data_IF_006656216516
#
_entry.id   IF_006656216516
#
_cell.length_a   1.000
_cell.length_b   1.000
_cell.length_c   1.000
_cell.angle_alpha   90.00
_cell.angle_beta   90.00
_cell.angle_gamma   90.00
#
_symmetry.space_group_name_H-M   'P 1'
#
loop_
_entity.id
_entity.type
_entity.pdbx_description
1 polymer ?
#
# COMPACT_ATOMS: atom_id res chain seq x y z
N UNK A 1 5.98 2.82 -3.28
CA UNK A 1 6.59 2.52 -2.62
C UNK A 1 7.17 4.10 -1.83
N UNK A 2 6.61 3.96 -0.69
CA UNK A 2 6.73 5.11 0.03
C UNK A 2 7.94 5.91 0.94
N UNK A 3 7.92 6.44 1.59
CA UNK A 3 8.88 7.03 2.52
C UNK A 3 9.59 5.95 3.16
N UNK A 4 8.88 5.19 4.27
CA UNK A 4 9.12 4.44 5.11
C UNK A 4 9.06 2.61 4.94
N UNK A 5 7.92 2.27 3.91
CA UNK A 5 7.32 1.20 3.56
C UNK A 5 7.25 1.09 2.09
N UNK A 6 7.51 -0.10 1.31
CA UNK A 6 7.47 -0.73 -0.04
C UNK A 6 6.04 -1.50 0.47
N UNK A 7 5.09 -1.36 -0.32
CA UNK A 7 3.81 -2.15 -0.61
C UNK A 7 4.28 -2.82 -1.63
N UNK A 8 4.08 -4.53 -1.83
CA UNK A 8 4.20 -4.81 -3.06
C UNK A 8 2.75 -5.96 -3.66
N UNK A 9 2.40 -5.78 -4.79
CA UNK A 9 1.29 -6.56 -4.87
C UNK A 9 1.39 -7.54 -6.25
N UNK A 10 1.09 -8.65 -5.90
CA UNK A 10 1.27 -10.16 -7.32
C UNK A 10 -0.27 -10.87 -7.10
N UNK A 11 0.16 -10.90 -8.48
CA UNK A 11 -1.12 -12.28 -9.28
C UNK A 11 -0.68 -13.30 -8.82
N UNK A 12 -1.10 -13.95 -8.14
CA UNK A 12 -0.55 -15.56 -8.57
C UNK A 12 -1.57 -16.68 -9.08
N UNK A 13 -1.62 -17.13 -10.08
CA UNK A 13 -2.33 -18.48 -10.34
C UNK A 13 -2.22 -19.50 -9.32
N UNK A 14 -3.88 -20.29 -8.92
CA UNK A 14 -3.80 -21.08 -8.14
C UNK A 14 -2.94 -22.34 -8.68
N UNK A 15 -2.37 -23.33 -8.18
CA UNK A 15 -1.89 -24.71 -8.58
C UNK A 15 -3.19 -25.65 -8.49
N UNK A 16 -2.90 -26.45 -9.95
CA UNK A 16 -3.83 -27.46 -10.78
C UNK A 16 -5.15 -27.04 -10.85
N UNK A 17 -5.19 -25.42 -10.64
CA UNK A 17 -6.61 -24.98 -11.30
C UNK A 17 -6.48 -24.34 -12.97
N UNK A 18 -7.52 -24.82 -13.80
CA UNK A 18 -7.46 -24.70 -15.37
C UNK A 18 -8.56 -23.61 -15.33
N UNK A 19 -9.54 -23.03 -14.51
CA UNK A 19 -10.29 -21.97 -14.50
C UNK A 19 -9.34 -20.44 -14.68
N UNK A 20 -9.62 -19.76 -15.20
CA UNK A 20 -9.50 -18.07 -15.30
C UNK A 20 -9.91 -17.52 -13.67
N UNK A 21 -8.22 -17.64 -13.34
CA UNK A 21 -8.47 -17.00 -12.20
C UNK A 21 -7.00 -17.10 -10.66
N UNK A 22 -7.24 -16.66 -9.80
CA UNK A 22 -5.78 -16.82 -9.25
C UNK A 22 -5.86 -16.05 -7.75
N UNK A 23 -4.45 -15.63 -7.26
CA UNK A 23 -5.08 -15.19 -5.60
C UNK A 23 -3.90 -13.79 -6.18
N UNK A 24 -4.57 -12.92 -5.31
CA UNK A 24 -4.00 -11.02 -5.10
C UNK A 24 -3.17 -11.40 -3.68
N UNK A 25 -2.08 -11.24 -4.51
CA UNK A 25 -1.03 -11.57 -2.82
C UNK A 25 -0.43 -9.93 -2.46
N UNK A 26 -0.42 -9.26 -1.54
CA UNK A 26 0.24 -8.26 -0.60
C UNK A 26 1.20 -8.71 0.32
N UNK A 27 2.24 -8.17 0.17
CA UNK A 27 3.77 -7.93 1.19
C UNK A 27 4.28 -6.63 1.02
N UNK A 28 4.77 -6.74 2.63
CA UNK A 28 5.18 -5.06 3.02
C UNK A 28 6.15 -5.61 3.55
N UNK A 29 7.60 -3.94 2.53
CA UNK A 29 8.84 -4.33 3.27
C UNK A 29 9.15 -2.91 3.77
N UNK A 30 10.43 -2.87 4.58
CA UNK A 30 10.84 -1.32 4.96
C UNK A 30 11.15 -0.88 3.78
N UNK A 31 11.64 0.28 3.44
CA UNK A 31 11.82 0.70 2.44
C UNK A 31 13.92 0.53 2.68
N UNK A 32 14.01 1.11 3.81
CA UNK A 32 15.56 0.32 3.76
C UNK A 32 15.59 -0.83 3.35
N UNK A 33 15.37 -2.13 3.17
CA UNK A 33 14.90 -3.00 2.72
C UNK A 33 14.91 -3.07 1.54
N UNK A 34 15.28 -2.66 0.82
CA UNK A 34 14.88 -2.13 -0.50
C UNK A 34 15.13 -3.69 -1.58
N UNK A 35 16.62 -4.05 -0.87
CA UNK A 35 17.67 -4.90 -1.61
C UNK A 35 16.41 -6.64 -1.64
N UNK A 36 16.14 -6.52 -0.01
CA UNK A 36 15.18 -8.24 0.01
C UNK A 36 13.72 -8.22 -0.86
N UNK A 37 13.33 -6.87 -1.02
CA UNK A 37 12.15 -6.92 -2.00
C UNK A 37 12.54 -6.55 -3.21
N UNK A 38 13.67 -6.44 -3.85
CA UNK A 38 13.86 -6.54 -5.50
C UNK A 38 14.19 -7.88 -5.54
N UNK A 39 15.20 -8.90 -4.35
CA UNK A 39 15.35 -10.18 -4.60
C UNK A 39 13.82 -11.21 -4.58
N UNK A 40 13.00 -11.02 -3.67
CA UNK A 40 11.84 -11.24 -3.52
C UNK A 40 11.01 -11.25 -5.14
N UNK A 41 10.99 -9.72 -6.08
CA UNK A 41 10.68 -9.86 -7.16
C UNK A 41 11.36 -10.61 -8.10
N UNK A 42 12.59 -10.99 -7.98
CA UNK A 42 13.53 -11.89 -8.90
C UNK A 42 13.25 -12.96 -8.61
N UNK A 43 12.94 -13.60 -7.49
CA UNK A 43 12.12 -15.26 -7.49
C UNK A 43 10.71 -14.98 -8.17
N UNK A 44 10.11 -14.24 -7.72
CA UNK A 44 8.69 -13.66 -8.47
C UNK A 44 8.62 -13.96 -10.28
N UNK A 45 9.77 -13.39 -11.13
CA UNK A 45 9.95 -13.42 -12.20
C UNK A 45 10.18 -14.70 -12.58
N UNK A 46 11.38 -15.42 -12.09
CA UNK A 46 11.69 -16.44 -12.40
C UNK A 46 11.05 -17.30 -12.49
N UNK A 47 10.13 -17.56 -11.17
CA UNK A 47 8.79 -18.69 -11.53
C UNK A 47 7.72 -18.54 -12.65
N UNK A 48 7.37 -17.13 -12.69
CA UNK A 48 7.05 -16.82 -13.83
C UNK A 48 7.31 -17.49 -14.97
N UNK A 49 9.15 -17.13 -15.69
CA UNK A 49 9.40 -17.34 -16.60
C UNK A 49 9.67 -18.86 -16.66
N UNK A 50 9.16 -19.65 -15.98
CA UNK A 50 9.53 -20.91 -15.48
C UNK A 50 7.55 -21.34 -15.98
N UNK A 51 7.00 -21.06 -15.81
CA UNK A 51 5.82 -21.37 -16.21
C UNK A 51 4.62 -20.89 -17.37
N UNK A 52 5.54 -19.90 -18.13
CA UNK A 52 4.82 -19.11 -18.97
C UNK A 52 5.49 -19.45 -20.76
N UNK A 53 6.45 -20.00 -20.73
CA UNK A 53 6.83 -21.00 -22.53
C UNK A 53 7.71 -19.80 -22.89
N UNK A 54 7.61 -20.21 -24.20
CA UNK A 54 8.40 -19.97 -25.28
C UNK A 54 7.65 -18.28 -25.90
N UNK A 55 6.45 -17.83 -25.66
CA UNK A 55 6.31 -16.30 -25.93
C UNK A 55 5.96 -16.00 -24.66
N UNK A 56 6.58 -15.13 -24.12
CA UNK A 56 6.41 -14.61 -23.07
C UNK A 56 5.86 -13.06 -23.42
N UNK A 57 4.73 -13.15 -22.76
CA UNK A 57 4.40 -11.35 -22.17
C UNK A 57 5.42 -10.64 -22.10
N UNK A 58 5.58 -9.53 -22.23
CA UNK A 58 6.48 -8.51 -21.59
C UNK A 58 6.18 -8.50 -20.30
N UNK A 59 6.86 -9.14 -19.16
CA UNK A 59 6.74 -8.69 -17.58
C UNK A 59 7.29 -7.34 -17.26
N UNK A 60 6.23 -6.72 -17.14
CA UNK A 60 6.32 -5.14 -16.49
C UNK A 60 6.40 -4.88 -15.11
N UNK A 61 7.41 -4.09 -14.61
CA UNK A 61 6.80 -3.81 -13.17
C UNK A 61 6.35 -2.24 -13.05
N UNK A 62 5.29 -2.82 -12.53
CA UNK A 62 4.11 -0.92 -12.18
C UNK A 62 4.94 -0.57 -10.83
N UNK A 63 5.52 0.79 -10.77
CA UNK A 63 6.02 1.18 -9.64
C UNK A 63 5.11 2.89 -9.33
N UNK A 64 4.70 3.07 -8.18
CA UNK A 64 3.99 4.17 -8.01
C UNK A 64 4.70 4.60 -6.57
N UNK A 65 4.40 6.01 -6.11
CA UNK A 65 5.03 6.38 -4.75
C UNK A 65 6.47 7.27 -5.18
N UNK A 66 6.88 8.18 -4.58
CA UNK A 66 7.73 8.80 -4.35
C UNK A 66 8.73 7.71 -4.83
N UNK A 67 9.15 6.62 -4.28
CA UNK A 67 10.13 5.92 -4.17
C UNK A 67 10.52 5.29 -5.56
N UNK A 68 9.41 5.07 -6.49
CA UNK A 68 9.47 4.91 -7.63
C UNK A 68 10.49 5.06 -8.67
N UNK A 69 10.48 7.07 -8.33
CA UNK A 69 11.76 7.52 -8.75
C UNK A 69 12.74 7.41 -8.28
N UNK A 70 13.00 7.28 -7.19
CA UNK A 70 14.88 6.92 -6.48
C UNK A 70 14.95 5.59 -6.15
N UNK A 71 14.32 4.56 -7.23
CA UNK A 71 14.98 2.94 -6.98
C UNK A 71 14.43 2.59 -8.58
N UNK A 72 14.13 3.45 -9.25
CA UNK A 72 14.11 3.18 -10.78
C UNK A 72 15.10 2.88 -11.21
N UNK A 73 16.05 3.12 -11.54
CA UNK A 73 17.41 2.59 -12.15
C UNK A 73 17.68 1.43 -11.30
N UNK A 74 17.76 0.82 -10.34
CA UNK A 74 17.56 -0.04 -9.55
C UNK A 74 17.07 -1.34 -10.10
N UNK A 75 16.01 -1.01 -9.78
CA UNK A 75 14.37 -2.24 -9.96
C UNK A 75 14.71 -2.31 -11.43
N UNK A 76 15.16 -1.60 -12.64
CA UNK A 76 14.99 -1.93 -13.72
C UNK A 76 16.39 -2.84 -14.00
N UNK A 77 17.70 -2.40 -13.38
CA UNK A 77 18.74 -2.87 -13.56
C UNK A 77 19.15 -4.57 -13.02
N UNK A 78 18.47 -4.48 -11.80
CA UNK A 78 18.72 -6.14 -11.41
C UNK A 78 17.44 -6.95 -11.95
N UNK A 79 16.23 -6.57 -12.20
CA UNK A 79 15.55 -7.42 -12.95
C UNK A 79 15.70 -7.54 -14.16
N UNK A 80 16.46 -6.63 -15.14
CA UNK A 80 16.15 -6.59 -16.53
C UNK A 80 14.79 -6.92 -17.13
N UNK A 81 13.75 -5.62 -16.93
CA UNK A 81 12.54 -5.73 -17.49
C UNK A 81 11.82 -4.21 -17.21
N UNK A 82 11.00 -3.90 -18.13
CA UNK A 82 10.69 -2.41 -17.79
C UNK A 82 9.98 -2.10 -16.75
N UNK A 83 10.16 -0.87 -16.39
CA UNK A 83 9.58 -0.51 -14.95
C UNK A 83 8.74 0.76 -15.47
N UNK A 84 7.20 0.86 -15.44
CA UNK A 84 6.34 1.63 -15.29
C UNK A 84 6.52 2.48 -14.01
N UNK A 85 6.03 3.50 -14.15
CA UNK A 85 6.20 4.96 -12.87
C UNK A 85 4.61 4.92 -13.51
N UNK A 86 3.98 5.15 -12.34
CA UNK A 86 2.36 5.36 -12.02
C UNK A 86 2.15 6.85 -11.04
N UNK A 87 1.02 7.33 -11.53
CA UNK A 87 1.05 8.59 -10.34
C UNK A 87 0.67 7.86 -9.60
N UNK A 88 1.09 8.28 -7.79
CA UNK A 88 0.41 8.12 -6.68
C UNK A 88 -0.76 8.02 -6.25
N UNK A 89 -1.72 9.47 -6.99
CA UNK A 89 -2.95 9.95 -6.72
C UNK A 89 -3.83 8.99 -7.43
N UNK A 90 -3.19 8.57 -8.22
CA UNK A 90 -3.79 7.96 -9.64
C UNK A 90 -4.22 6.46 -8.93
N UNK A 91 -2.95 6.12 -8.63
CA UNK A 91 -3.09 4.51 -8.11
C UNK A 91 -3.87 4.41 -6.88
N UNK A 92 -3.65 5.21 -6.04
CA UNK A 92 -4.81 5.33 -5.46
C UNK A 92 -6.02 5.12 -5.27
N UNK A 93 -6.42 6.11 -6.08
CA UNK A 93 -7.94 5.59 -6.10
C UNK A 93 -8.43 4.65 -7.12
N UNK A 94 -7.92 4.20 -8.23
CA UNK A 94 -7.75 3.32 -8.40
C UNK A 94 -8.09 1.80 -8.39
N UNK A 95 -6.92 1.74 -7.45
CA UNK A 95 -7.03 0.75 -6.42
C UNK A 95 -8.35 0.83 -4.91
N UNK A 96 -8.40 1.74 -4.45
CA UNK A 96 -9.62 1.94 -3.57
C UNK A 96 -10.58 1.82 -4.26
N UNK A 97 -11.16 2.05 -5.16
CA UNK A 97 -12.22 2.09 -6.42
C UNK A 97 -12.52 0.85 -5.99
N UNK A 98 -11.42 -0.15 -6.64
CA UNK A 98 -11.84 -1.48 -6.62
C UNK A 98 -11.77 -2.47 -5.81
N UNK A 99 -11.28 -2.04 -4.65
CA UNK A 99 -11.40 -2.32 -3.08
C UNK A 99 -13.03 -2.54 -2.67
N UNK A 100 -13.36 -1.07 -3.05
CA UNK A 100 -15.21 -0.54 -2.57
C UNK A 100 -16.13 -1.57 -3.36
N UNK A 101 -15.45 -1.56 -4.79
CA UNK A 101 -16.83 -1.90 -5.57
C UNK A 101 -16.52 -3.65 -6.02
N UNK A 102 -15.57 -4.17 -5.74
CA UNK A 102 -15.59 -5.59 -6.07
C UNK A 102 -15.17 -6.59 -4.59
N UNK A 103 -14.43 -6.01 -3.94
CA UNK A 103 -13.89 -6.68 -2.68
C UNK A 103 -15.10 -6.61 -1.56
N UNK A 104 -15.35 -8.11 -0.75
CA UNK A 104 -16.40 -7.87 -0.30
C UNK A 104 -15.82 -8.47 1.08
N UNK A 105 -16.47 -7.56 2.18
CA UNK A 105 -15.58 -7.21 3.44
C UNK A 105 -14.63 -6.22 3.76
N UNK A 106 -14.36 -5.44 2.93
CA UNK A 106 -13.32 -5.03 2.85
C UNK A 106 -13.35 -3.38 3.33
N UNK A 107 -14.56 -2.67 3.42
CA UNK A 107 -14.87 -1.49 3.66
C UNK A 107 -15.55 -2.11 4.99
N UNK A 108 -15.05 -1.12 6.20
CA UNK A 108 -16.32 -1.08 7.67
C UNK A 108 -15.88 -0.47 8.05
N UNK A 109 -16.61 0.40 9.31
CA UNK A 109 -17.16 1.35 9.93
C UNK A 109 -17.90 0.65 10.98
N UNK A 110 -17.55 1.54 12.31
CA UNK A 110 -17.98 1.34 13.75
C UNK A 110 -18.14 2.42 14.28
N UNK A 111 -19.32 2.58 14.83
CA UNK A 111 -19.65 3.68 15.93
C UNK A 111 -19.69 3.46 17.04
N UNK A 112 -20.25 2.20 17.63
CA UNK A 112 -19.76 1.27 18.79
C UNK A 112 -19.51 -0.42 17.87
N UNK A 113 -19.01 -0.83 19.04
CA UNK A 113 -19.01 -2.18 18.81
C UNK A 113 -19.79 -3.16 18.63
N UNK A 114 -20.09 -4.18 17.85
CA UNK A 114 -18.91 -4.75 16.75
C UNK A 114 -18.84 -4.17 15.85
N UNK A 115 -17.78 -4.42 15.04
CA UNK A 115 -16.96 -4.06 13.26
C UNK A 115 -18.47 -4.32 12.11
N UNK A 116 -18.93 -3.37 12.13
CA UNK A 116 -19.84 -3.49 10.55
C UNK A 116 -19.08 -3.10 9.56
N UNK A 117 -19.61 -4.11 8.42
CA UNK A 117 -19.07 -4.15 7.08
C UNK A 117 -19.79 -3.87 5.84
N UNK A 118 -19.51 -2.84 5.38
CA UNK A 118 -20.27 -2.31 3.96
C UNK A 118 -20.35 -3.84 2.83
N UNK A 119 -21.22 -3.64 2.36
CA UNK A 119 -21.67 -4.38 0.92
C UNK A 119 -21.18 -3.67 -0.02
N UNK A 120 -20.31 -4.19 -1.21
CA UNK A 120 -19.81 -3.52 -2.54
C UNK A 120 -20.96 -2.78 -2.69
N UNK A 121 -20.63 -1.83 -3.73
CA UNK A 121 -21.87 -0.33 -3.98
C UNK A 121 -21.13 0.17 -5.42
N UNK A 122 -21.78 0.34 -6.56
CA UNK A 122 -21.64 1.39 -7.65
C UNK A 122 -21.12 2.55 -7.26
N UNK A 123 -22.42 2.84 -6.47
CA UNK A 123 -22.38 4.13 -5.81
C UNK A 123 -21.91 4.68 -4.33
N UNK A 124 -20.24 5.12 -5.25
CA UNK A 124 -19.40 5.13 -3.79
C UNK A 124 -19.17 6.58 -3.78
N UNK A 125 -19.31 7.64 -4.88
CA UNK A 125 -18.93 8.94 -5.08
C UNK A 125 -19.82 10.19 -4.34
N UNK A 126 -19.94 11.31 -3.94
CA UNK A 126 -18.31 11.31 -3.96
C UNK A 126 -17.62 11.21 -2.28
N UNK A 127 -16.50 10.84 -1.99
CA UNK A 127 -15.98 10.62 -1.10
C UNK A 127 -14.25 11.43 -0.65
N UNK A 128 -14.20 11.06 0.55
CA UNK A 128 -12.77 11.67 1.14
C UNK A 128 -11.64 10.35 1.37
N UNK A 129 -10.69 10.10 0.44
CA UNK A 129 -9.48 9.48 0.21
C UNK A 129 -8.46 10.53 1.78
N UNK A 130 -8.64 10.03 2.69
CA UNK A 130 -7.40 10.59 3.87
C UNK A 130 -6.42 9.20 3.84
N UNK A 131 -5.44 9.33 2.79
CA UNK A 131 -4.04 8.87 3.24
C UNK A 131 -3.19 9.17 4.00
N UNK A 132 -2.67 8.38 5.04
CA UNK A 132 -2.08 8.40 6.32
C UNK A 132 -0.89 7.28 5.77
N UNK A 133 0.63 8.30 6.06
CA UNK A 133 1.93 7.29 5.15
C UNK A 133 2.56 7.84 6.75
N UNK A 134 4.30 8.61 5.85
CA UNK A 134 5.11 9.27 6.82
C UNK A 134 4.30 10.47 7.22
N UNK A 135 3.39 11.32 6.06
CA UNK A 135 2.60 12.41 5.91
C UNK A 135 1.07 12.27 6.14
N UNK A 136 0.69 13.39 5.73
CA UNK A 136 -0.90 12.97 5.39
C UNK A 136 -1.15 13.70 4.25
N UNK A 137 -2.04 13.09 3.51
CA UNK A 137 -2.67 13.86 2.25
C UNK A 137 -4.42 13.29 2.28
N UNK A 138 -5.03 14.55 1.76
CA UNK A 138 -6.19 14.35 1.79
C UNK A 138 -6.79 14.54 0.46
N UNK A 139 -7.94 13.73 -0.02
CA UNK A 139 -8.39 13.92 -1.45
C UNK A 139 -9.64 13.77 -1.69
N UNK A 140 -10.38 14.96 -1.95
CA UNK A 140 -11.60 14.96 -2.85
C UNK A 140 -11.77 13.77 -3.95
N UNK A 141 -12.67 13.13 -4.03
CA UNK A 141 -12.60 11.97 -5.36
C UNK A 141 -14.36 12.58 -5.15
N UNK A 142 -14.88 12.84 -6.79
CA UNK A 142 -16.10 12.84 -7.15
C UNK A 142 -17.02 12.35 -8.61
N UNK A 143 -16.05 11.50 -8.90
CA UNK A 143 -16.17 10.24 -9.77
C UNK A 143 -14.92 9.43 -10.36
N UNK A 144 -15.11 8.92 -11.14
CA UNK A 144 -13.88 7.95 -11.61
C UNK A 144 -13.30 8.93 -12.27
N UNK A 145 -11.55 8.59 -11.65
CA UNK A 145 -10.51 9.50 -12.00
C UNK A 145 -10.71 10.98 -12.00
N UNK A 146 -11.57 11.44 -11.11
CA UNK A 146 -11.95 12.87 -11.09
C UNK A 146 -11.86 13.45 -9.45
N UNK A 147 -10.72 13.95 -9.24
CA UNK A 147 -9.77 13.96 -7.82
C UNK A 147 -9.21 14.88 -7.74
N UNK A 148 -9.28 15.56 -6.38
CA UNK A 148 -7.94 16.93 -6.50
C UNK A 148 -7.82 16.65 -5.12
N UNK A 149 -6.71 16.87 -4.64
CA UNK A 149 -6.05 17.23 -3.40
C UNK A 149 -6.44 18.37 -2.41
N UNK A 150 -7.41 18.28 -2.03
CA UNK A 150 -7.92 19.77 -1.09
C UNK A 150 -7.08 19.82 0.37
N UNK A 151 -6.07 18.78 0.67
CA UNK A 151 -5.03 18.92 1.67
C UNK A 151 -4.06 18.09 2.19
N UNK A 152 -3.46 18.12 3.29
CA UNK A 152 -2.65 17.49 4.12
C UNK A 152 -1.63 18.30 5.39
N UNK A 153 -1.04 17.01 5.75
CA UNK A 153 -0.48 17.83 7.00
C UNK A 153 1.13 16.58 7.04
N UNK A 154 2.23 17.62 7.33
CA UNK A 154 3.35 16.71 7.79
C UNK A 154 3.37 16.17 9.12
N UNK A 155 2.89 16.25 9.48
CA UNK A 155 1.84 15.72 11.26
C UNK A 155 1.27 13.83 10.54
N UNK A 156 2.14 13.02 10.56
CA UNK A 156 1.17 11.76 9.99
C UNK A 156 2.00 10.81 10.70
N UNK A 157 2.11 9.78 10.35
CA UNK A 157 2.15 8.56 11.07
C UNK A 157 4.36 8.42 10.98
N UNK A 158 4.85 9.21 10.54
CA UNK A 158 6.51 9.40 10.70
C UNK A 158 6.83 10.27 11.75
N UNK A 159 5.70 11.41 11.81
CA UNK A 159 5.81 12.67 13.23
C UNK A 159 5.57 11.86 14.54
N UNK A 160 4.68 11.05 14.15
CA UNK A 160 4.50 10.06 15.75
C UNK A 160 5.38 9.03 15.91
N UNK A 161 5.69 8.28 14.73
CA UNK A 161 7.10 7.11 15.16
C UNK A 161 8.27 7.96 15.73
N UNK A 162 8.84 9.24 14.60
CA UNK A 162 9.85 10.05 15.42
C UNK A 162 9.71 10.61 16.33
N UNK A 163 8.95 10.88 17.10
CA UNK A 163 8.64 11.46 18.82
C UNK A 163 8.83 10.44 19.62
N UNK A 164 7.69 9.50 19.45
CA UNK A 164 7.54 8.26 20.46
C UNK A 164 9.27 7.38 20.21
N UNK A 165 9.91 7.39 19.15
CA UNK A 165 10.88 6.88 19.53
C UNK A 165 12.06 7.62 20.17
N UNK A 166 12.19 8.99 20.05
CA UNK A 166 12.78 9.68 20.92
C UNK A 166 12.42 9.80 22.56
N UNK A 167 11.65 10.32 22.57
CA UNK A 167 10.68 10.08 23.60
C UNK A 167 10.72 9.01 24.98
N UNK A 168 10.20 7.61 24.56
CA UNK A 168 10.04 6.55 25.22
C UNK A 168 10.95 5.64 24.78
N UNK A 169 12.00 5.61 23.86
CA UNK A 169 12.81 4.75 23.49
C UNK A 169 12.40 3.64 22.78
N UNK A 170 11.02 3.38 22.46
CA UNK A 170 10.67 2.02 21.44
C UNK A 170 11.18 1.85 20.24
N UNK A 171 11.60 1.04 19.42
CA UNK A 171 11.98 0.32 18.31
C UNK A 171 11.19 0.13 17.38
N UNK A 172 10.36 -0.09 17.72
CA UNK A 172 9.14 -0.78 16.51
C UNK A 172 7.33 -0.07 16.81
N UNK A 173 7.14 0.01 15.83
CA UNK A 173 5.06 0.29 15.61
C UNK A 173 4.25 -0.08 16.73
N UNK A 174 4.95 -1.65 16.99
CA UNK A 174 3.80 -2.56 18.27
C UNK A 174 4.19 -1.69 19.40
N UNK A 175 5.32 -2.02 19.88
CA UNK A 175 5.81 -1.44 20.99
C UNK A 175 5.13 0.09 21.01
N UNK A 176 5.36 0.81 20.54
CA UNK A 176 4.67 2.37 20.37
C UNK A 176 3.00 2.14 20.73
N UNK A 177 2.29 1.34 19.83
CA UNK A 177 1.34 1.21 20.53
C UNK A 177 0.63 0.03 21.26
N UNK A 178 1.70 -0.52 21.89
CA UNK A 178 1.34 -1.23 23.29
C UNK A 178 1.66 -0.46 24.27
N UNK A 179 2.61 1.06 24.39
CA UNK A 179 2.65 1.99 25.25
C UNK A 179 1.46 2.47 25.16
N UNK A 180 0.92 3.43 24.22
CA UNK A 180 -0.15 4.21 24.36
C UNK A 180 -1.43 2.82 24.41
N UNK A 181 -1.52 2.01 24.41
CA UNK A 181 -2.79 1.33 25.08
C UNK A 181 -2.56 1.41 26.87
N UNK A 182 -1.45 1.32 27.52
CA UNK A 182 -1.19 1.61 28.79
C UNK A 182 -0.85 2.91 29.21
N UNK A 183 -1.24 3.85 28.27
CA UNK A 183 -0.61 5.23 28.65
C UNK A 183 -2.13 5.77 29.30
N UNK A 184 -1.88 6.63 29.71
CA UNK A 184 -2.90 7.91 30.16
C UNK A 184 -2.67 9.45 29.90
N UNK A 185 -2.86 9.77 28.78
CA UNK A 185 -2.65 10.93 28.49
C UNK A 185 -2.94 12.58 29.12
N UNK A 186 -3.99 12.21 30.04
CA UNK A 186 -4.44 13.17 31.13
C UNK A 186 -2.93 13.85 31.76
N UNK A 187 -2.35 12.94 31.71
CA UNK A 187 -0.77 13.57 32.84
C UNK A 187 -0.04 14.34 32.24
N UNK A 188 -0.55 14.64 30.80
CA UNK A 188 0.31 15.20 29.74
C UNK A 188 -0.08 16.24 29.12
N UNK A 189 -1.54 16.22 28.77
CA UNK A 189 -2.00 16.87 27.81
C UNK A 189 -2.71 18.35 28.85
N UNK A 190 -2.84 19.16 28.70
CA UNK A 190 -3.54 20.28 29.45
C UNK A 190 -4.77 20.67 29.40
#
# INVERSE_FOLDING_TARGET
>A
IGGSLIKLVYFSREAHSKEPGGRLNFLNFETDRIDDCIEFMRHLKDKQQTLNGSQPGALSVMATGGGAFKFYDKIRHVLGVDVLREDEMECLIIGLDFFITEIPREVSYSETDPMHFASPSDDIYPYLLVNIGSGVSMLKVSGPRQYQRVGGTSLGGGTLWGLLSLLTGARSFDEMLDAAERGDNSKVDM
#
